data_IF_243023144791
#
_entry.id   IF_243023144791
#
_cell.length_a   1.000
_cell.length_b   1.000
_cell.length_c   1.000
_cell.angle_alpha   90.00
_cell.angle_beta   90.00
_cell.angle_gamma   90.00
#
_symmetry.space_group_name_H-M   'P 1'
#
loop_
_entity.id
_entity.type
_entity.pdbx_description
1 polymer ?
#
# COMPACT_ATOMS: atom_id res chain seq x y z
N UNK A 1 47.18 -47.02 -46.61
CA UNK A 1 46.46 -46.60 -45.61
C UNK A 1 46.83 -45.26 -44.90
N UNK A 2 46.18 -44.00 -45.48
CA UNK A 2 45.20 -43.59 -45.73
C UNK A 2 45.36 -42.31 -46.22
N UNK A 3 44.64 -41.80 -47.40
CA UNK A 3 43.12 -40.97 -47.76
C UNK A 3 43.13 -40.19 -47.24
N UNK A 4 43.46 -38.85 -47.74
CA UNK A 4 43.28 -37.42 -48.05
C UNK A 4 41.41 -36.84 -47.02
N UNK A 5 42.10 -35.53 -46.34
CA UNK A 5 41.27 -34.74 -45.81
C UNK A 5 40.20 -34.02 -46.94
N UNK A 6 39.02 -34.77 -47.31
CA UNK A 6 37.65 -33.72 -47.90
C UNK A 6 36.30 -34.79 -47.92
N UNK A 7 36.44 -35.51 -46.79
CA UNK A 7 34.98 -36.30 -46.90
C UNK A 7 34.27 -35.92 -45.22
N UNK A 8 33.96 -35.17 -44.64
CA UNK A 8 33.33 -34.85 -43.93
C UNK A 8 32.21 -33.16 -44.23
N UNK A 9 31.59 -33.70 -45.52
CA UNK A 9 30.53 -32.23 -45.67
C UNK A 9 29.21 -32.82 -45.52
N UNK A 10 28.35 -32.60 -44.72
CA UNK A 10 26.91 -32.27 -44.99
C UNK A 10 26.38 -33.10 -44.23
N UNK A 11 26.20 -32.73 -42.45
CA UNK A 11 24.68 -32.86 -41.79
C UNK A 11 24.00 -32.39 -41.27
N UNK A 12 24.26 -30.60 -40.91
CA UNK A 12 23.29 -29.56 -40.44
C UNK A 12 21.74 -29.82 -40.73
N UNK A 13 20.79 -30.60 -40.46
CA UNK A 13 19.62 -30.21 -40.52
C UNK A 13 19.36 -29.03 -40.44
N UNK A 14 18.81 -28.50 -41.81
CA UNK A 14 18.18 -26.93 -41.87
C UNK A 14 16.85 -26.85 -41.77
N UNK A 15 16.34 -27.48 -39.98
CA UNK A 15 15.37 -27.76 -39.92
C UNK A 15 15.10 -26.96 -38.37
N UNK A 16 15.88 -26.61 -37.36
CA UNK A 16 15.85 -25.97 -36.36
C UNK A 16 15.43 -24.76 -35.94
N UNK A 17 14.27 -24.15 -37.22
CA UNK A 17 13.79 -22.96 -36.13
C UNK A 17 13.68 -22.89 -34.89
N UNK A 18 14.83 -22.14 -34.24
CA UNK A 18 15.16 -21.83 -32.97
C UNK A 18 13.56 -20.93 -33.07
N UNK A 19 12.17 -21.71 -32.71
CA UNK A 19 11.19 -20.75 -32.08
C UNK A 19 11.71 -20.03 -30.93
N UNK A 20 12.90 -18.48 -31.29
CA UNK A 20 12.73 -17.86 -30.36
C UNK A 20 11.58 -17.54 -29.40
N UNK A 21 11.60 -18.29 -28.24
CA UNK A 21 10.39 -18.15 -27.40
C UNK A 21 10.26 -16.60 -27.04
N UNK A 22 9.92 -15.83 -27.57
CA UNK A 22 9.68 -14.22 -27.29
C UNK A 22 9.87 -14.14 -26.08
N UNK A 23 10.84 -14.22 -25.17
CA UNK A 23 10.71 -13.60 -23.78
C UNK A 23 10.06 -12.35 -23.59
N UNK A 24 9.18 -12.54 -23.32
CA UNK A 24 7.71 -11.67 -23.45
C UNK A 24 8.40 -10.61 -22.24
N UNK A 25 8.98 -8.83 -23.22
CA UNK A 25 9.81 -8.19 -22.10
C UNK A 25 8.93 -7.73 -21.46
N UNK A 26 9.21 -7.97 -20.05
CA UNK A 26 8.58 -7.49 -18.55
C UNK A 26 8.67 -5.97 -18.58
N UNK A 27 7.30 -6.16 -18.40
CA UNK A 27 6.92 -4.50 -18.80
C UNK A 27 7.32 -4.34 -17.12
N UNK A 28 8.42 -3.64 -16.83
CA UNK A 28 8.57 -3.10 -15.93
C UNK A 28 8.09 -1.60 -16.24
N UNK A 29 6.90 -0.74 -15.23
CA UNK A 29 6.78 0.08 -15.48
C UNK A 29 7.19 0.87 -13.74
N UNK A 30 7.75 1.88 -13.65
CA UNK A 30 7.88 2.15 -12.83
C UNK A 30 6.75 3.41 -12.19
N UNK A 31 6.80 2.47 -10.49
CA UNK A 31 5.64 3.16 -9.54
C UNK A 31 5.54 4.78 -10.12
N UNK A 32 6.07 5.31 -10.09
CA UNK A 32 5.73 6.90 -10.66
C UNK A 32 5.17 7.14 -11.76
N UNK A 33 4.96 6.15 -12.71
CA UNK A 33 3.81 6.22 -13.67
C UNK A 33 2.41 5.92 -13.29
N UNK A 34 2.56 5.65 -12.04
CA UNK A 34 0.71 5.37 -11.35
C UNK A 34 0.22 6.69 -10.41
N UNK A 35 1.26 7.47 -9.95
CA UNK A 35 1.36 8.74 -9.89
C UNK A 35 0.59 10.07 -10.37
N UNK A 36 -0.58 9.78 -9.72
CA UNK A 36 -1.71 11.17 -9.95
C UNK A 36 -2.47 10.66 -11.05
N UNK A 37 -2.69 9.71 -11.43
CA UNK A 37 -4.11 8.87 -12.23
C UNK A 37 -5.44 8.47 -11.01
N UNK A 38 -6.37 8.81 -11.92
CA UNK A 38 -7.50 8.57 -11.05
C UNK A 38 -8.19 7.04 -10.90
N UNK A 39 -8.35 7.05 -9.70
CA UNK A 39 -8.92 5.63 -8.89
C UNK A 39 -10.58 5.59 -9.33
N UNK A 40 -11.07 4.74 -10.07
CA UNK A 40 -12.78 4.67 -10.22
C UNK A 40 -13.06 3.23 -9.73
N UNK A 41 -14.11 3.32 -8.91
CA UNK A 41 -15.09 1.92 -8.44
C UNK A 41 -15.59 1.68 -9.56
N UNK A 42 -16.33 0.01 -9.71
CA UNK A 42 -16.89 -0.41 -10.55
C UNK A 42 -17.88 -0.01 -10.82
N UNK A 43 -18.81 1.57 -9.91
CA UNK A 43 -19.87 2.10 -10.39
C UNK A 43 -19.69 3.24 -10.73
N UNK A 44 -18.41 3.38 -11.15
CA UNK A 44 -18.21 4.16 -11.90
C UNK A 44 -17.48 5.84 -11.02
N UNK A 45 -17.62 5.32 -9.69
CA UNK A 45 -17.62 6.30 -8.72
C UNK A 45 -15.95 6.83 -8.25
N UNK A 46 -15.29 8.71 -8.64
CA UNK A 46 -14.31 8.68 -8.63
C UNK A 46 -13.92 8.79 -7.13
N UNK A 47 -13.12 7.71 -7.17
CA UNK A 47 -12.44 7.52 -5.36
C UNK A 47 -11.47 8.45 -4.81
N UNK A 48 -10.43 8.48 -5.75
CA UNK A 48 -8.96 9.96 -5.82
C UNK A 48 -8.48 9.60 -6.59
N UNK A 49 -6.95 10.24 -6.26
CA UNK A 49 -5.82 10.11 -7.27
C UNK A 49 -4.59 9.21 -6.59
N UNK A 50 -3.83 8.63 -7.25
CA UNK A 50 -2.47 7.84 -6.68
C UNK A 50 -1.77 9.18 -5.97
N UNK A 51 -1.17 9.01 -4.64
CA UNK A 51 -0.48 9.59 -4.36
C UNK A 51 1.08 8.71 -4.62
N UNK A 52 1.16 7.67 -4.55
CA UNK A 52 2.34 6.67 -4.41
C UNK A 52 1.90 5.20 -4.62
N UNK A 53 3.09 3.96 -4.57
CA UNK A 53 2.58 3.03 -4.41
C UNK A 53 3.42 2.16 -3.49
N UNK A 54 2.54 1.91 -2.05
CA UNK A 54 3.22 1.10 -1.63
C UNK A 54 3.03 -0.29 -1.23
N UNK A 55 3.86 -0.86 -0.71
CA UNK A 55 4.65 -2.20 -0.29
C UNK A 55 4.16 -3.39 1.22
N UNK A 56 3.48 -3.97 0.72
CA UNK A 56 2.93 -4.63 2.05
C UNK A 56 4.52 -5.56 2.10
N UNK A 57 4.96 -5.74 3.18
CA UNK A 57 6.53 -6.52 3.58
C UNK A 57 6.13 -7.51 4.01
N UNK A 58 4.91 -7.77 4.54
CA UNK A 58 4.26 -9.05 5.13
C UNK A 58 3.44 -10.21 4.24
N UNK A 59 3.11 -9.56 3.15
CA UNK A 59 2.35 -10.42 1.98
C UNK A 59 3.40 -10.16 0.86
N UNK A 60 4.50 -9.95 0.95
CA UNK A 60 5.06 -9.41 -0.50
C UNK A 60 4.44 -8.70 -1.37
N UNK A 61 3.18 -8.03 -1.30
CA UNK A 61 2.23 -7.56 -2.18
C UNK A 61 2.55 -5.89 -2.28
N UNK A 62 1.59 -5.47 -3.57
CA UNK A 62 2.30 -3.90 -3.45
C UNK A 62 0.76 -3.47 -3.19
N UNK A 63 0.51 -1.97 -3.18
CA UNK A 63 -0.91 -1.42 -2.70
C UNK A 63 -0.76 -0.03 -3.86
N UNK A 64 -1.98 0.64 -4.26
CA UNK A 64 -2.04 1.78 -4.38
C UNK A 64 -2.43 2.97 -3.49
N UNK A 65 -1.35 3.91 -2.87
CA UNK A 65 -2.17 4.88 -2.18
C UNK A 65 -2.59 5.64 -2.35
N UNK A 66 -4.22 6.15 -2.03
CA UNK A 66 -4.66 6.70 -2.74
C UNK A 66 -5.69 8.21 -1.85
N UNK A 67 -5.55 9.23 -2.72
CA UNK A 67 -5.39 10.71 -1.75
C UNK A 67 -7.15 10.49 -2.23
N UNK A 68 -7.97 10.80 -1.18
CA UNK A 68 -9.39 10.68 -1.93
C UNK A 68 -9.62 12.05 -1.45
N UNK A 69 -10.96 12.53 -2.38
CA UNK A 69 -11.58 13.73 -1.84
C UNK A 69 -11.88 14.52 -0.71
N UNK A 70 -12.12 13.59 0.33
CA UNK A 70 -11.77 14.08 1.97
C UNK A 70 -10.25 14.46 2.43
N UNK A 71 -9.08 14.46 1.72
CA UNK A 71 -8.18 14.43 1.69
C UNK A 71 -7.75 13.10 2.54
N UNK A 72 -8.36 12.08 2.59
CA UNK A 72 -7.60 10.64 3.50
C UNK A 72 -7.08 9.81 3.06
N UNK A 73 -5.83 9.47 2.96
CA UNK A 73 -5.01 8.98 2.58
C UNK A 73 -5.07 6.64 2.96
N UNK A 74 -5.92 5.92 1.64
CA UNK A 74 -6.17 5.05 2.08
C UNK A 74 -5.35 3.83 0.83
N UNK A 75 -4.74 3.03 1.64
CA UNK A 75 -3.99 2.07 1.23
C UNK A 75 -4.53 0.49 0.30
N UNK A 76 -4.41 0.63 -1.38
CA UNK A 76 -5.75 -0.18 -1.75
C UNK A 76 -4.85 -1.27 -2.87
N UNK A 77 -4.76 -2.93 -2.07
CA UNK A 77 -3.87 -4.07 -2.29
C UNK A 77 -4.12 -4.10 -3.95
N UNK A 78 -3.04 -4.41 -4.46
CA UNK A 78 -3.28 -4.28 -6.46
C UNK A 78 -3.89 -5.85 -6.64
N UNK A 79 -4.14 -6.95 -5.54
CA UNK A 79 -4.59 -8.37 -5.75
C UNK A 79 -5.97 -7.72 -6.17
N UNK A 80 -6.41 -6.48 -5.99
CA UNK A 80 -8.03 -6.01 -6.37
C UNK A 80 -7.76 -5.17 -7.58
N UNK A 81 -6.64 -5.37 -8.28
CA UNK A 81 -6.68 -4.33 -9.44
C UNK A 81 -7.14 -5.55 -10.60
N UNK A 82 -8.18 -4.80 -11.56
CA UNK A 82 -8.61 -5.50 -12.26
C UNK A 82 -7.90 -5.66 -13.40
N UNK A 83 -7.10 -4.40 -14.13
CA UNK A 83 -6.56 -3.82 -15.14
C UNK A 83 -5.43 -2.64 -14.76
N UNK A 84 -4.28 -2.32 -15.10
CA UNK A 84 -4.33 -1.32 -15.22
C UNK A 84 -3.53 -0.56 -16.76
N UNK A 85 -4.47 0.33 -17.28
CA UNK A 85 -4.09 0.98 -18.71
C UNK A 85 -3.89 2.48 -18.03
N UNK A 86 -4.68 3.21 -18.80
CA UNK A 86 -4.94 4.66 -18.21
C UNK A 86 -5.94 4.98 -16.68
N UNK A 87 -6.57 4.23 -16.48
CA UNK A 87 -7.50 4.18 -15.63
C UNK A 87 -7.61 2.98 -14.68
N UNK A 88 -7.33 3.21 -13.41
CA UNK A 88 -6.99 1.84 -12.39
C UNK A 88 -8.57 1.30 -11.92
N UNK A 89 -8.91 0.56 -12.40
CA UNK A 89 -10.54 -0.74 -11.93
C UNK A 89 -9.53 -1.04 -11.02
N UNK A 90 -11.14 -1.37 -9.69
CA UNK A 90 -10.63 -2.05 -8.89
C UNK A 90 -12.25 -3.12 -8.76
N UNK A 91 -11.95 -4.23 -8.54
CA UNK A 91 -13.05 -5.50 -7.86
C UNK A 91 -13.99 -4.81 -7.17
N UNK A 92 -13.92 -4.73 -6.58
CA UNK A 92 -14.71 -4.45 -4.88
C UNK A 92 -15.00 -3.02 -4.47
N UNK A 93 -15.92 -3.11 -4.39
CA UNK A 93 -17.17 -1.31 -3.77
C UNK A 93 -16.52 -1.24 -2.18
N UNK A 94 -15.56 0.02 -2.02
CA UNK A 94 -15.32 0.21 -0.90
C UNK A 94 -16.30 1.02 -0.26
N UNK A 95 -17.67 0.29 0.49
CA UNK A 95 -17.94 0.38 1.29
C UNK A 95 -17.27 1.23 2.64
N UNK A 96 -17.55 2.38 2.59
CA UNK A 96 -17.39 3.35 4.11
C UNK A 96 -18.19 2.71 5.24
N UNK A 97 -17.13 1.29 5.62
CA UNK A 97 -17.42 0.88 7.07
C UNK A 97 -16.07 1.85 8.15
N UNK A 98 -17.41 2.70 8.78
CA UNK A 98 -17.05 3.75 9.89
C UNK A 98 -15.88 2.26 10.70
N UNK A 99 -14.71 1.71 10.53
CA UNK A 99 -13.47 1.62 11.56
C UNK A 99 -13.20 2.32 12.46
N UNK A 100 -14.43 1.85 13.63
CA UNK A 100 -14.00 2.17 14.89
C UNK A 100 -13.06 1.36 15.04
N UNK A 101 -11.94 1.94 15.10
CA UNK A 101 -10.27 1.12 15.46
C UNK A 101 -9.36 2.10 15.67
N UNK A 102 -9.86 2.78 16.97
CA UNK A 102 -8.62 3.87 17.04
C UNK A 102 -7.59 2.51 17.97
N UNK A 103 -6.33 2.48 17.99
CA UNK A 103 -5.69 1.44 18.86
C UNK A 103 -5.42 1.68 20.14
N UNK A 104 -5.90 0.70 20.43
CA UNK A 104 -5.68 0.80 22.02
C UNK A 104 -4.51 0.56 22.52
N UNK A 105 -4.07 1.70 22.78
CA UNK A 105 -3.48 1.84 23.86
C UNK A 105 -3.51 1.35 25.20
N UNK A 106 -3.23 0.43 26.67
CA UNK A 106 -3.39 -0.26 27.35
C UNK A 106 -4.26 1.44 28.06
N UNK A 107 -4.98 1.19 28.54
CA UNK A 107 -5.56 2.08 29.83
C UNK A 107 -4.62 1.94 30.94
N UNK A 108 -3.78 3.13 30.77
CA UNK A 108 -3.42 3.84 32.33
C UNK A 108 -4.63 4.17 32.66
N UNK A 109 -4.75 3.39 33.94
CA UNK A 109 -5.80 4.10 34.87
C UNK A 109 -4.76 4.73 35.91
N UNK A 110 -4.88 6.31 35.36
CA UNK A 110 -4.72 7.37 35.94
C UNK A 110 -5.69 7.85 37.48
N UNK A 111 -5.22 7.43 38.08
CA UNK A 111 -5.86 7.92 39.36
C UNK A 111 -6.53 9.42 39.13
N UNK A 112 -7.26 9.64 39.66
CA UNK A 112 -7.97 10.80 39.38
C UNK A 112 -8.50 11.67 40.53
N UNK A 113 -7.47 12.89 41.01
CA UNK A 113 -7.68 13.53 42.01
C UNK A 113 -8.09 14.98 41.84
N UNK A 114 -9.52 15.25 42.90
CA UNK A 114 -10.13 16.25 42.71
C UNK A 114 -9.15 17.85 43.47
N UNK A 115 -9.01 19.01 42.83
CA UNK A 115 -8.27 19.39 43.79
C UNK A 115 -9.21 20.04 44.76
N UNK A 116 -8.89 20.24 46.08
CA UNK A 116 -9.87 20.58 47.31
C UNK A 116 -9.84 22.25 47.47
N UNK A 117 -9.08 23.16 46.04
CA UNK A 117 -8.99 24.72 46.32
C UNK A 117 -10.05 25.14 45.42
N UNK A 118 -9.74 24.37 44.10
CA UNK A 118 -10.97 24.79 42.54
C UNK A 118 -11.84 23.72 42.33
N UNK A 119 -12.21 22.45 42.96
CA UNK A 119 -12.51 21.33 42.47
C UNK A 119 -12.13 20.65 41.42
N UNK A 120 -11.47 20.98 40.61
CA UNK A 120 -10.91 20.52 39.21
C UNK A 120 -10.50 19.58 38.88
N UNK A 121 -11.02 18.55 38.55
CA UNK A 121 -10.55 16.93 38.41
C UNK A 121 -9.12 16.94 37.39
N UNK A 122 -8.21 16.42 38.35
CA UNK A 122 -6.87 16.23 37.77
C UNK A 122 -6.18 15.33 37.65
N UNK A 123 -4.98 14.82 37.09
CA UNK A 123 -3.91 13.43 36.88
C UNK A 123 -3.44 13.77 38.55
N UNK A 124 -3.82 11.96 39.14
CA UNK A 124 -3.31 11.81 40.50
C UNK A 124 -1.88 12.14 40.56
N UNK A 125 -0.88 12.08 39.61
CA UNK A 125 0.77 12.42 40.00
C UNK A 125 1.12 13.98 39.84
N UNK A 126 -0.34 14.98 39.41
CA UNK A 126 0.32 16.01 39.27
C UNK A 126 0.58 16.71 40.78
N UNK A 127 1.71 17.79 40.59
CA UNK A 127 2.01 18.51 41.68
C UNK A 127 1.63 19.84 42.08
N UNK A 128 0.38 20.14 41.08
CA UNK A 128 0.09 21.41 41.02
C UNK A 128 -0.96 21.11 40.25
N UNK A 129 -2.16 22.20 40.61
CA UNK A 129 -3.72 22.08 39.73
C UNK A 129 -3.38 22.50 38.52
N UNK A 130 -3.48 21.81 37.52
CA UNK A 130 -3.54 23.12 36.43
C UNK A 130 -4.65 23.77 36.04
N UNK A 131 -5.38 24.20 36.64
CA UNK A 131 -6.54 25.24 36.85
C UNK A 131 -6.45 26.35 37.63
N UNK A 132 -5.29 26.18 38.89
CA UNK A 132 -5.79 27.40 39.79
C UNK A 132 -4.24 26.89 40.30
N UNK A 133 -3.27 26.35 39.93
CA UNK A 133 -1.98 26.15 40.65
C UNK A 133 -1.54 25.97 41.82
N UNK A 134 -2.87 25.78 42.31
CA UNK A 134 -2.46 25.09 43.83
C UNK A 134 -2.11 23.63 43.98
N UNK A 135 -0.94 23.57 45.04
CA UNK A 135 -0.08 22.48 45.26
C UNK A 135 -0.92 21.64 45.54
N UNK A 136 -1.06 20.04 44.77
CA UNK A 136 -1.89 18.65 44.94
C UNK A 136 -1.00 17.61 45.67
N UNK A 137 0.08 18.10 45.99
CA UNK A 137 1.24 16.62 46.64
C UNK A 137 0.60 16.48 47.85
#
# INVERSE_FOLDING_TARGET
MNLTANQIYSNVPLGTRYTLLSKEASKFVSAQRFVGMQVIDNKGSLVGNVKDVSVDFRNKGLAFRVTTKARTEMDMSWEDVLSVEDVVLLKKEVELAAATSLPTAPPMVQAVMICPNCGTSGPGHAKFCPKCGANLK
#
